data_IF_095628932908
#
_entry.id   IF_095628932908
#
_cell.length_a   1.000
_cell.length_b   1.000
_cell.length_c   1.000
_cell.angle_alpha   90.00
_cell.angle_beta   90.00
_cell.angle_gamma   90.00
#
_symmetry.space_group_name_H-M   'P 1'
#
loop_
_entity.id
_entity.type
_entity.pdbx_description
1 polymer ?
#
# COMPACT_ATOMS: atom_id res chain seq x y z
N UNK A 1 4.20 -3.87 -23.31
CA UNK A 1 4.53 -3.12 -21.91
C UNK A 1 5.01 -4.10 -20.93
N UNK A 2 6.24 -3.69 -20.02
CA UNK A 2 6.81 -4.89 -19.43
C UNK A 2 6.02 -4.91 -17.91
N UNK A 3 5.15 -5.84 -17.75
CA UNK A 3 4.21 -5.79 -16.88
C UNK A 3 4.59 -5.09 -15.38
N UNK A 4 5.80 -5.80 -14.79
CA UNK A 4 6.32 -4.60 -14.39
C UNK A 4 6.24 -3.32 -13.78
N UNK A 5 6.71 -2.49 -14.71
CA UNK A 5 6.43 -1.10 -14.97
C UNK A 5 5.77 -0.50 -14.84
N UNK A 6 4.12 -1.45 -15.17
CA UNK A 6 2.84 -0.61 -14.97
C UNK A 6 2.47 -1.49 -13.79
N UNK A 7 2.66 -2.50 -13.13
CA UNK A 7 1.83 -3.05 -11.82
C UNK A 7 2.85 -2.25 -10.27
N UNK A 8 4.39 -2.34 -10.63
CA UNK A 8 4.64 -1.78 -9.36
C UNK A 8 4.41 -0.24 -8.90
N UNK A 9 4.02 1.23 -9.77
CA UNK A 9 3.29 2.31 -9.42
C UNK A 9 1.67 2.47 -9.31
N UNK A 10 1.39 1.48 -9.99
CA UNK A 10 -0.05 1.15 -9.56
C UNK A 10 -0.73 0.38 -8.29
N UNK A 11 0.42 -0.49 -7.89
CA UNK A 11 0.47 -0.93 -6.14
C UNK A 11 0.62 -0.01 -5.05
N UNK A 12 1.69 0.96 -5.63
CA UNK A 12 2.26 2.22 -5.10
C UNK A 12 1.49 2.96 -4.41
N UNK A 13 0.07 3.59 -5.69
CA UNK A 13 -0.87 4.56 -5.63
C UNK A 13 -1.95 3.93 -4.80
N UNK A 14 -2.00 2.28 -4.87
CA UNK A 14 -3.17 1.85 -3.67
C UNK A 14 -3.02 1.95 -2.57
N UNK A 15 -1.41 1.23 -2.06
CA UNK A 15 -1.29 1.29 -1.20
C UNK A 15 -0.74 2.74 -0.25
N UNK A 16 -0.82 3.92 -0.94
CA UNK A 16 -0.60 5.36 -0.35
C UNK A 16 -2.21 5.40 0.01
N UNK A 17 -3.15 4.93 -0.89
CA UNK A 17 -4.86 4.94 -0.47
C UNK A 17 -5.31 4.35 0.25
N UNK A 18 -4.98 3.08 0.52
CA UNK A 18 -4.82 1.97 1.85
C UNK A 18 -4.22 2.70 3.19
N UNK A 19 -3.16 3.59 3.22
CA UNK A 19 -2.44 3.89 4.50
C UNK A 19 -3.33 5.28 4.60
N UNK A 20 -3.98 5.95 3.79
CA UNK A 20 -4.58 7.39 4.02
C UNK A 20 -5.99 6.77 4.42
N UNK A 21 -6.57 6.30 4.04
CA UNK A 21 -8.06 5.76 4.17
C UNK A 21 -7.70 5.07 5.66
N UNK A 22 -6.53 4.22 6.16
CA UNK A 22 -6.46 3.84 7.45
C UNK A 22 -6.24 4.94 8.56
N UNK A 23 -5.22 6.53 7.96
CA UNK A 23 -4.88 7.24 8.96
C UNK A 23 -6.70 7.80 9.02
N UNK A 24 -7.55 8.10 7.89
CA UNK A 24 -8.90 9.03 8.14
C UNK A 24 -9.67 8.01 9.33
N UNK A 25 -9.94 6.30 8.99
CA UNK A 25 -10.53 5.74 9.90
C UNK A 25 -10.42 6.00 11.33
N UNK A 26 -8.83 5.97 11.32
CA UNK A 26 -8.12 6.20 13.22
C UNK A 26 -8.75 7.31 13.15
N UNK A 27 -8.63 8.35 12.75
CA UNK A 27 -9.02 9.71 13.49
C UNK A 27 -10.27 9.92 13.43
N UNK A 28 -11.29 8.93 13.05
CA UNK A 28 -12.92 9.08 12.94
C UNK A 28 -13.71 8.15 13.89
N UNK A 29 -12.57 7.56 14.62
CA UNK A 29 -13.00 6.10 15.28
C UNK A 29 -13.65 6.82 16.52
N UNK A 30 -14.57 6.79 17.02
CA UNK A 30 -15.75 7.23 18.28
C UNK A 30 -15.62 6.06 19.10
N UNK A 31 -15.23 4.97 18.92
CA UNK A 31 -14.66 3.86 19.80
C UNK A 31 -14.94 2.31 19.84
N UNK A 32 -14.20 1.73 18.98
CA UNK A 32 -14.44 0.39 18.89
C UNK A 32 -13.87 -0.64 17.17
N UNK A 33 -13.10 -0.34 16.44
CA UNK A 33 -12.79 -0.85 15.38
C UNK A 33 -12.02 -0.75 15.09
N UNK A 34 -10.66 -1.30 16.21
CA UNK A 34 -9.38 -0.63 16.30
C UNK A 34 -8.40 -1.76 15.15
N UNK A 35 -9.30 -2.89 15.23
CA UNK A 35 -9.32 -4.73 14.18
C UNK A 35 -8.83 -3.89 12.96
N UNK A 36 -10.59 -3.37 12.76
CA UNK A 36 -10.44 -2.94 11.04
C UNK A 36 -9.45 -1.79 10.52
N UNK A 37 -8.56 -0.95 11.80
CA UNK A 37 -7.88 0.14 11.40
C UNK A 37 -6.60 -0.15 11.16
N UNK A 38 -6.08 -1.40 12.10
CA UNK A 38 -4.87 -2.07 12.59
C UNK A 38 -4.89 -3.14 11.29
N UNK A 39 -5.83 -3.70 10.31
CA UNK A 39 -6.01 -4.20 9.07
C UNK A 39 -5.72 -3.59 8.33
N UNK A 40 -6.29 -2.66 7.88
CA UNK A 40 -6.37 -1.45 6.92
C UNK A 40 -5.11 -0.59 6.95
N UNK A 41 -4.11 -0.24 8.24
CA UNK A 41 -3.07 0.18 7.90
C UNK A 41 -1.94 -0.90 7.69
N UNK A 42 -1.83 -2.21 8.10
CA UNK A 42 -0.76 -3.18 7.50
C UNK A 42 -1.35 -3.49 6.13
N UNK A 43 -2.58 -3.82 5.76
CA UNK A 43 -2.48 -3.73 4.07
C UNK A 43 -1.80 -2.52 2.84
N UNK A 44 -2.18 -1.73 3.76
CA UNK A 44 -1.28 -0.56 2.94
C UNK A 44 0.23 -0.44 3.00
N UNK A 45 0.62 -0.92 3.87
CA UNK A 45 2.35 -1.00 3.96
C UNK A 45 2.38 -2.25 3.34
N UNK A 46 1.80 -3.47 3.48
CA UNK A 46 2.52 -4.59 2.68
C UNK A 46 2.04 -4.00 1.47
N UNK A 47 1.16 -3.20 0.42
CA UNK A 47 0.86 -3.15 -0.82
C UNK A 47 2.32 -2.12 -1.31
N UNK A 48 2.60 -1.08 -0.21
CA UNK A 48 3.76 -0.02 -0.35
C UNK A 48 4.84 -0.55 -0.78
N UNK A 49 5.41 -1.42 0.20
CA UNK A 49 6.42 -2.73 0.20
C UNK A 49 6.42 -3.59 -1.18
N UNK A 50 5.19 -4.24 -1.60
CA UNK A 50 5.45 -4.80 -2.51
C UNK A 50 5.28 -4.04 -4.10
N UNK A 51 4.93 -3.13 -3.80
CA UNK A 51 5.10 -2.36 -4.63
C UNK A 51 6.13 -1.70 -5.08
N UNK A 52 6.92 -1.46 -3.82
CA UNK A 52 8.60 -0.57 -4.12
C UNK A 52 9.68 -1.82 -4.86
N UNK A 53 9.24 -3.43 -4.07
CA UNK A 53 9.94 -4.40 -4.40
C UNK A 53 9.55 -4.78 -5.79
N UNK A 54 8.68 -4.44 -6.45
CA UNK A 54 8.35 -4.60 -8.12
C UNK A 54 8.83 -3.52 -8.35
N UNK A 55 9.42 -2.55 -8.53
CA UNK A 55 9.83 -1.26 -8.79
C UNK A 55 11.35 -1.76 -8.84
N UNK A 56 12.06 -2.33 -7.55
CA UNK A 56 13.40 -2.42 -7.72
C UNK A 56 14.12 -3.80 -8.16
N UNK A 57 13.09 -4.45 -7.92
CA UNK A 57 13.02 -6.13 -8.86
C UNK A 57 13.07 -5.36 -10.87
N UNK A 58 12.73 -4.45 -10.91
CA UNK A 58 13.05 -4.12 -12.23
C UNK A 58 14.46 -3.27 -12.86
N UNK A 59 15.18 -3.13 -11.64
CA UNK A 59 16.52 -2.75 -11.81
C UNK A 59 17.17 -3.85 -12.47
N UNK A 60 17.41 -3.32 -13.81
CA UNK A 60 17.83 -4.79 -15.30
C UNK A 60 19.35 -5.14 -14.65
N UNK A 61 19.18 -6.10 -14.55
CA UNK A 61 21.18 -6.76 -15.08
C UNK A 61 20.72 -6.43 -16.00
N UNK A 62 21.16 -5.12 -16.65
CA UNK A 62 21.70 -4.71 -17.92
C UNK A 62 23.73 -4.58 -18.20
#
# INVERSE_FOLDING_TARGET
MNLKRIFGPLLIILGIVGLIYGAILFMNDDGGEWKTILVMCILGIVFFISGLGLIQGTQDKS
#
